data_IF_335625195757
#
_entry.id   IF_335625195757
#
_cell.length_a   1.000
_cell.length_b   1.000
_cell.length_c   1.000
_cell.angle_alpha   90.00
_cell.angle_beta   90.00
_cell.angle_gamma   90.00
#
_symmetry.space_group_name_H-M   'P 1'
#
loop_
_entity.id
_entity.type
_entity.pdbx_description
1 polymer ?
#
# COMPACT_ATOMS: atom_id res chain seq x y z
N UNK A 1 -5.22 14.47 -17.97
CA UNK A 1 -5.78 13.21 -18.75
C UNK A 1 -5.87 12.22 -17.39
N UNK A 2 -7.25 11.87 -17.23
CA UNK A 2 -7.46 11.33 -16.12
C UNK A 2 -8.33 9.56 -16.58
N UNK A 3 -7.48 8.43 -16.01
CA UNK A 3 -7.40 7.60 -16.46
C UNK A 3 -7.84 6.51 -15.41
N UNK A 4 -8.49 5.29 -15.40
CA UNK A 4 -9.97 4.30 -14.55
C UNK A 4 -8.44 2.92 -14.28
N UNK A 5 -7.94 2.97 -13.18
CA UNK A 5 -7.29 1.64 -12.91
C UNK A 5 -7.85 0.45 -13.04
N UNK A 6 -7.20 -0.50 -13.31
CA UNK A 6 -7.69 -1.86 -12.97
C UNK A 6 -7.65 -2.65 -12.00
N UNK A 7 -8.38 -2.53 -11.36
CA UNK A 7 -7.88 -3.09 -9.86
C UNK A 7 -8.20 -4.74 -9.77
N UNK A 8 -9.51 -5.09 -10.23
CA UNK A 8 -9.91 -6.67 -10.05
C UNK A 8 -9.00 -7.39 -10.20
N UNK A 9 -8.73 -8.41 -8.99
CA UNK A 9 -7.77 -9.27 -9.37
C UNK A 9 -6.43 -8.90 -9.08
N UNK A 10 -6.00 -7.65 -8.67
CA UNK A 10 -4.34 -7.29 -8.53
C UNK A 10 -3.95 -7.31 -7.34
N UNK A 11 -2.73 -7.64 -7.16
CA UNK A 11 -2.31 -7.27 -5.93
C UNK A 11 -1.78 -6.27 -5.53
N UNK A 12 -2.66 -5.39 -4.30
CA UNK A 12 -2.28 -3.72 -3.58
C UNK A 12 -1.67 -4.05 -2.27
N UNK A 13 -0.53 -3.84 -2.10
CA UNK A 13 0.52 -3.89 -0.69
C UNK A 13 0.43 -2.58 -0.19
N UNK A 14 -0.32 -2.28 1.10
CA UNK A 14 -0.35 -1.03 1.73
C UNK A 14 0.60 -1.31 3.07
N UNK A 15 1.91 -0.58 2.90
CA UNK A 15 2.81 -0.54 4.16
C UNK A 15 1.93 0.52 5.43
N UNK A 16 2.30 0.03 6.42
CA UNK A 16 1.46 0.86 7.40
C UNK A 16 -0.25 0.60 7.87
N UNK A 17 -0.27 0.38 9.22
CA UNK A 17 -1.61 0.01 9.69
C UNK A 17 -2.15 1.10 10.22
N UNK A 18 -2.30 2.51 10.33
CA UNK A 18 -2.86 3.38 10.68
C UNK A 18 -3.69 4.19 9.66
N UNK A 19 -4.20 5.82 10.66
CA UNK A 19 -5.24 6.34 9.65
C UNK A 19 -4.81 6.75 7.90
N UNK A 20 -3.54 7.19 7.77
CA UNK A 20 -3.50 7.34 6.54
C UNK A 20 -3.72 5.93 5.38
N UNK A 21 -3.11 4.87 6.26
CA UNK A 21 -3.20 3.67 5.37
C UNK A 21 -4.67 3.28 4.78
N UNK A 22 -5.53 3.93 5.95
CA UNK A 22 -6.73 3.40 5.46
C UNK A 22 -7.43 4.10 4.71
N UNK A 23 -7.41 5.71 4.94
CA UNK A 23 -7.61 6.87 3.73
C UNK A 23 -7.31 6.24 2.37
N UNK A 24 -6.35 5.69 2.00
CA UNK A 24 -5.79 5.40 0.53
C UNK A 24 -6.40 4.09 0.16
N UNK A 25 -6.46 2.93 0.98
CA UNK A 25 -6.72 2.03 0.89
C UNK A 25 -8.29 1.94 0.53
N UNK A 26 -8.67 2.26 1.58
CA UNK A 26 -11.00 2.56 0.73
C UNK A 26 -11.44 2.44 -0.40
N UNK A 27 -10.77 3.35 -1.26
CA UNK A 27 -10.60 3.53 -3.30
C UNK A 27 -10.32 1.85 -3.50
N UNK A 28 -9.57 1.23 -2.86
CA UNK A 28 -9.06 -0.31 -3.67
C UNK A 28 -10.37 -1.35 -3.34
N UNK A 29 -10.70 -1.32 -2.01
CA UNK A 29 -11.57 -2.24 -1.46
C UNK A 29 -12.56 -2.66 -2.14
N UNK A 30 -13.59 -1.41 -2.66
CA UNK A 30 -15.01 -1.89 -3.29
C UNK A 30 -14.27 -2.08 -4.90
N UNK A 31 -13.18 -2.09 -5.54
CA UNK A 31 -12.63 -2.52 -6.58
C UNK A 31 -12.41 -4.40 -7.34
N UNK A 32 -12.38 -5.12 -5.94
CA UNK A 32 -12.20 -6.37 -6.01
C UNK A 32 -10.60 -6.28 -5.71
N UNK A 33 -9.42 -5.51 -5.62
CA UNK A 33 -8.08 -5.44 -5.48
C UNK A 33 -8.15 -6.44 -4.37
N UNK A 34 -7.10 -7.47 -4.29
CA UNK A 34 -6.40 -8.10 -3.17
C UNK A 34 -5.23 -7.42 -2.32
N UNK A 35 -5.77 -7.21 -1.20
CA UNK A 35 -5.44 -5.96 -0.37
C UNK A 35 -4.52 -6.97 0.77
N UNK A 36 -3.23 -6.49 0.80
CA UNK A 36 -2.63 -6.94 1.82
C UNK A 36 -2.01 -5.94 2.76
N UNK A 37 -2.30 -5.91 3.97
CA UNK A 37 -1.87 -4.92 5.03
C UNK A 37 -0.54 -4.94 6.21
N UNK A 38 0.10 -4.60 5.76
CA UNK A 38 1.28 -4.90 6.61
C UNK A 38 2.07 -3.95 7.35
N UNK A 39 1.72 -4.19 8.41
CA UNK A 39 2.07 -3.60 9.22
C UNK A 39 2.87 -3.36 11.44
N UNK A 40 3.36 -2.87 11.86
CA UNK A 40 3.52 -3.70 13.04
C UNK A 40 2.34 -3.30 14.12
N UNK A 41 1.15 -2.59 13.75
CA UNK A 41 0.05 -2.55 14.52
C UNK A 41 -0.96 -1.93 13.86
N UNK A 42 -2.09 -2.16 13.52
CA UNK A 42 -3.26 -1.56 13.19
C UNK A 42 -4.59 -0.89 13.93
N UNK A 43 -5.05 0.24 13.47
CA UNK A 43 -6.04 0.81 14.19
C UNK A 43 -7.44 -0.16 13.87
N UNK A 44 -8.09 0.15 15.21
CA UNK A 44 -9.41 -0.51 14.98
C UNK A 44 -10.25 -0.83 13.51
N UNK A 45 -10.18 0.59 12.98
CA UNK A 45 -11.04 0.13 11.75
C UNK A 45 -10.26 -0.61 10.40
N UNK A 46 -8.86 -0.99 10.85
CA UNK A 46 -7.99 -1.64 9.69
C UNK A 46 -7.87 -3.19 10.08
N UNK A 47 -8.75 -3.45 11.57
CA UNK A 47 -8.46 -4.66 11.88
C UNK A 47 -9.64 -5.41 11.58
N UNK A 48 -10.95 -4.51 12.33
CA UNK A 48 -12.11 -4.94 11.30
C UNK A 48 -12.66 -5.31 10.07
N UNK A 49 -11.93 -4.88 8.91
CA UNK A 49 -11.49 -5.01 7.72
C UNK A 49 -10.82 -6.26 7.38
N UNK A 50 -9.79 -7.05 8.44
CA UNK A 50 -9.30 -7.95 8.34
C UNK A 50 -10.14 -8.96 9.16
N UNK A 51 -10.58 -8.90 9.96
CA UNK A 51 -11.69 -9.74 11.11
C UNK A 51 -12.93 -10.33 9.63
N UNK A 52 -13.65 -8.96 8.60
CA UNK A 52 -14.18 -8.70 7.64
C UNK A 52 -13.67 -9.77 6.53
N UNK A 53 -12.14 -10.14 6.72
CA UNK A 53 -11.96 -10.71 5.47
C UNK A 53 -11.75 -9.95 4.35
N UNK A 54 -11.89 -8.49 4.42
CA UNK A 54 -11.78 -7.68 3.30
C UNK A 54 -10.41 -7.29 2.68
N UNK A 55 -9.39 -7.71 3.53
CA UNK A 55 -7.84 -7.38 3.48
C UNK A 55 -7.36 -8.37 4.50
N UNK A 56 -6.14 -8.55 3.79
CA UNK A 56 -5.48 -9.74 4.54
C UNK A 56 -4.60 -8.64 5.58
N UNK A 57 -4.53 -9.13 6.62
CA UNK A 57 -3.24 -8.02 7.80
C UNK A 57 -2.28 -9.14 8.11
N UNK A 58 -0.78 -8.38 7.78
CA UNK A 58 0.35 -9.13 8.34
C UNK A 58 1.14 -7.98 9.40
N UNK A 59 1.31 -9.02 10.08
CA UNK A 59 2.17 -8.13 11.90
C UNK A 59 3.71 -8.41 11.02
N UNK A 60 3.99 -7.37 10.73
CA UNK A 60 5.55 -7.33 10.36
C UNK A 60 6.51 -6.03 10.29
N UNK A 61 7.40 -5.84 11.01
CA UNK A 61 8.08 -5.46 10.95
C UNK A 61 9.11 -5.05 9.91
N UNK A 62 9.11 -4.21 9.15
CA UNK A 62 10.09 -3.78 8.21
C UNK A 62 11.64 -3.06 8.14
N UNK A 63 12.62 -3.75 8.23
CA UNK A 63 14.42 -3.79 8.68
C UNK A 63 14.88 -3.24 7.67
N UNK A 64 14.51 -4.26 6.13
CA UNK A 64 15.27 -3.46 5.33
C UNK A 64 14.19 -3.36 4.07
N UNK A 65 13.94 -2.27 3.09
CA UNK A 65 12.88 -1.72 2.62
C UNK A 65 12.79 -2.82 1.08
N UNK A 66 14.44 -2.95 0.41
CA UNK A 66 14.70 -3.23 -0.55
C UNK A 66 14.25 -4.93 -0.39
N UNK A 67 15.37 -5.60 0.61
CA UNK A 67 15.09 -7.20 1.04
C UNK A 67 13.21 -7.05 1.35
N UNK A 68 12.90 -6.39 1.50
CA UNK A 68 11.56 -6.54 2.09
C UNK A 68 10.85 -6.91 0.76
N UNK A 69 10.77 -5.64 -0.22
CA UNK A 69 10.01 -5.54 -1.72
C UNK A 69 10.49 -6.94 -2.99
N UNK A 70 11.84 -7.37 -2.07
CA UNK A 70 12.09 -8.27 -3.11
C UNK A 70 11.82 -9.80 -2.16
N UNK A 71 11.67 -9.55 -1.35
CA UNK A 71 11.01 -11.19 -1.09
C UNK A 71 9.30 -11.44 -1.01
N UNK A 72 8.56 -10.31 -1.81
CA UNK A 72 6.86 -10.31 -1.98
C UNK A 72 7.14 -11.05 -3.32
N UNK A 73 5.99 -12.15 -3.26
CA UNK A 73 5.66 -12.39 -4.37
C UNK A 73 4.18 -13.03 -4.01
N UNK A 74 2.95 -12.17 -5.02
CA UNK A 74 3.83 -11.99 -6.22
C UNK A 74 4.31 -10.51 -6.12
N UNK A 75 4.93 -9.80 -6.88
CA UNK A 75 5.16 -8.65 -6.88
C UNK A 75 3.93 -7.33 -7.10
N UNK A 76 3.99 -6.69 -6.09
CA UNK A 76 2.78 -5.85 -5.85
C UNK A 76 2.31 -5.00 -7.44
N UNK A 77 1.04 -4.97 -7.79
CA UNK A 77 0.28 -3.85 -8.91
C UNK A 77 0.50 -2.38 -8.26
N UNK A 78 0.23 -2.76 -6.93
CA UNK A 78 0.32 -1.40 -6.49
C UNK A 78 1.02 -0.87 -4.83
N UNK A 79 1.76 -0.73 -4.62
CA UNK A 79 2.25 -0.33 -3.37
C UNK A 79 2.25 1.07 -2.87
N UNK A 80 1.42 0.82 -1.67
CA UNK A 80 0.96 2.18 -1.00
C UNK A 80 2.16 2.34 0.62
N UNK A 81 3.11 3.35 -0.03
CA UNK A 81 3.61 3.50 1.48
C UNK A 81 3.40 4.77 2.07
N UNK A 82 2.60 3.63 3.46
CA UNK A 82 1.98 5.03 4.44
C UNK A 82 2.83 4.83 5.83
N UNK A 83 3.42 4.61 6.24
CA UNK A 83 3.98 4.55 7.63
C UNK A 83 4.82 5.89 8.09
N UNK A 84 5.41 6.13 9.39
CA UNK A 84 5.49 7.39 10.20
C UNK A 84 6.79 7.75 9.45
N UNK A 85 7.41 6.72 9.01
CA UNK A 85 9.35 6.73 8.81
C UNK A 85 8.86 7.27 6.85
N UNK A 86 9.03 8.27 6.65
CA UNK A 86 9.96 8.80 5.28
C UNK A 86 10.87 8.51 4.32
N UNK A 87 11.47 8.17 5.61
CA UNK A 87 12.86 7.48 4.62
C UNK A 87 12.78 5.97 4.60
N UNK A 88 11.74 5.14 5.29
CA UNK A 88 11.15 3.76 5.02
C UNK A 88 10.50 3.93 3.32
N UNK A 89 9.51 4.81 3.38
CA UNK A 89 8.43 4.75 2.28
C UNK A 89 9.04 5.39 1.08
N UNK A 90 10.34 6.40 1.53
CA UNK A 90 10.95 6.96 0.18
C UNK A 90 11.72 5.28 -0.58
N UNK A 91 12.50 4.80 0.60
CA UNK A 91 13.16 3.14 0.09
C UNK A 91 12.38 2.13 -0.92
N UNK A 92 11.17 1.89 0.00
CA UNK A 92 9.84 1.05 -0.19
C UNK A 92 9.42 1.56 -1.62
N UNK A 93 9.21 2.30 -2.16
CA UNK A 93 9.17 3.18 -3.27
C UNK A 93 9.67 2.86 -4.46
N UNK A 94 11.10 3.23 -3.76
CA UNK A 94 12.31 3.29 -5.05
C UNK A 94 12.53 2.04 -5.72
N UNK A 95 12.27 0.50 -4.47
CA UNK A 95 12.37 -0.42 -4.44
C UNK A 95 10.95 -1.12 -5.43
N UNK A 96 9.78 -0.76 -5.38
CA UNK A 96 8.77 -1.12 -5.70
C UNK A 96 8.95 -0.72 -7.44
N UNK A 97 9.56 0.27 -7.68
CA UNK A 97 9.11 0.69 -9.23
C UNK A 97 10.50 -0.18 -10.06
N UNK A 98 11.31 -0.39 -9.33
CA UNK A 98 12.29 -1.24 -10.53
C UNK A 98 11.86 -2.40 -10.65
N UNK A 99 11.01 -2.72 -9.59
CA UNK A 99 9.78 -4.00 -10.43
C UNK A 99 8.32 -3.66 -10.98
N UNK A 100 8.42 -2.77 -11.76
CA UNK A 100 7.37 -2.25 -12.03
C UNK A 100 5.85 -1.95 -11.28
N UNK A 101 6.08 -1.96 -10.29
CA UNK A 101 4.62 -1.44 -9.65
C UNK A 101 4.51 -0.16 -9.52
N UNK A 102 2.61 0.42 -9.66
CA UNK A 102 2.52 1.34 -9.63
C UNK A 102 3.08 1.74 -7.83
N UNK A 103 3.37 2.82 -7.54
CA UNK A 103 3.56 3.24 -6.28
C UNK A 103 2.88 4.55 -5.43
N UNK A 104 2.68 4.61 -4.60
CA UNK A 104 2.15 6.01 -4.09
C UNK A 104 2.86 6.11 -2.65
N UNK A 105 4.01 6.89 -2.08
CA UNK A 105 4.37 7.71 -0.79
C UNK A 105 3.71 8.59 -0.05
N UNK A 106 3.83 8.60 0.85
CA UNK A 106 2.46 9.90 1.37
C UNK A 106 3.33 11.15 1.64
N UNK A 107 4.24 10.76 1.66
CA UNK A 107 5.64 12.49 1.97
C UNK A 107 6.45 12.72 0.96
N UNK A 108 6.34 11.70 -0.35
CA UNK A 108 7.19 11.79 -1.36
C UNK A 108 6.07 12.13 -2.21
N UNK A 109 5.88 13.31 -2.89
CA UNK A 109 4.77 13.65 -4.29
C UNK A 109 5.70 13.09 -5.65
N UNK A 110 7.04 13.59 -5.31
CA UNK A 110 7.78 13.11 -6.69
C UNK A 110 7.90 11.77 -6.94
N UNK A 111 7.73 10.87 -6.52
CA UNK A 111 7.48 9.71 -5.79
C UNK A 111 6.16 8.84 -6.73
N UNK A 112 4.97 9.52 -6.56
CA UNK A 112 3.69 8.94 -6.77
C UNK A 112 3.91 8.97 -8.35
N UNK A 113 2.84 7.42 -8.60
CA UNK A 113 3.10 7.13 -10.19
C UNK A 113 1.18 7.54 -10.41
N UNK A 114 0.13 8.02 -9.43
CA UNK A 114 -0.88 8.18 -9.30
C UNK A 114 -1.32 9.71 -8.44
N UNK A 115 -2.35 10.39 -8.65
CA UNK A 115 -3.28 10.77 -7.41
C UNK A 115 -4.45 10.03 -6.82
N UNK A 116 -4.98 9.91 -6.05
CA UNK A 116 -6.19 9.47 -5.48
C UNK A 116 -7.43 10.82 -5.61
N UNK A 117 -8.25 10.14 -6.06
CA UNK A 117 -9.29 11.05 -6.41
C UNK A 117 -10.45 12.05 -4.83
N UNK A 118 -10.02 11.13 -3.97
CA UNK A 118 -10.05 11.26 -2.45
C UNK A 118 -9.13 12.07 -1.61
N UNK A 119 -8.43 12.97 -2.43
CA UNK A 119 -7.65 14.32 -1.69
C UNK A 119 -7.99 15.48 -2.67
N UNK A 120 -9.27 15.80 -2.80
CA UNK A 120 -9.48 16.54 -3.97
C UNK A 120 -11.11 16.75 -3.34
#
# INVERSE_FOLDING_TARGET
MAIKLKLEGKTVIVIGGGQKAYQLMAGFIDKGAIIWVISRDFIGVVQRLGEAGKVALLRTEIKDAEAFVDSLNPKPYVLLAATDDSSLNLELAKAAKRYGSLVYAIDNPSLRDFALSSEV
#
